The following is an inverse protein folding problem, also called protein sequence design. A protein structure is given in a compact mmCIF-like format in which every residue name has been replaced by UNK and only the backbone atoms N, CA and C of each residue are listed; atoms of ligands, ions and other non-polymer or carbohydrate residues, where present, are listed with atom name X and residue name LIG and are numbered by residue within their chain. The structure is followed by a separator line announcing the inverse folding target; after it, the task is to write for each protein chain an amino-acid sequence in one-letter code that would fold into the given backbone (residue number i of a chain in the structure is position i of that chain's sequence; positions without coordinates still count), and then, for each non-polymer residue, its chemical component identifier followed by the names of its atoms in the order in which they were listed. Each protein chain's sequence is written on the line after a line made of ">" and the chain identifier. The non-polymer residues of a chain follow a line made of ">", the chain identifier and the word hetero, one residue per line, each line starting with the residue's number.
data_IF_371822405958
#
_entry.id   IF_371822405958
#
_cell.length_a   1.000
_cell.length_b   1.000
_cell.length_c   1.000
_cell.angle_alpha   90.00
_cell.angle_beta   90.00
_cell.angle_gamma   90.00
#
_symmetry.space_group_name_H-M   'P 1'
#
loop_
_entity.id
_entity.type
_entity.pdbx_description
1 polymer ?
#
# COMPACT_ATOMS: atom_id res chain seq x y z
N UNK A 1 -12.94 -14.75 -11.92
CA UNK A 1 -11.56 -13.96 -12.78
C UNK A 1 -10.61 -13.90 -11.47
N UNK A 2 -9.27 -14.50 -11.43
CA UNK A 2 -8.38 -14.13 -10.52
C UNK A 2 -7.66 -12.63 -10.88
N UNK A 3 -8.21 -11.70 -9.95
CA UNK A 3 -7.31 -10.49 -10.49
C UNK A 3 -5.55 -10.54 -10.37
N UNK A 4 -5.09 -9.73 -11.69
CA UNK A 4 -3.31 -9.53 -11.34
C UNK A 4 -3.00 -9.34 -9.88
N UNK A 5 -1.56 -9.89 -9.59
CA UNK A 5 -0.90 -8.92 -8.97
C UNK A 5 -1.06 -7.53 -8.90
N UNK A 6 -0.89 -6.88 -9.78
CA UNK A 6 -0.73 -5.24 -10.02
C UNK A 6 -2.51 -4.49 -9.45
N UNK A 7 -3.52 -5.00 -10.32
CA UNK A 7 -4.83 -5.12 -9.89
C UNK A 7 -4.86 -4.79 -8.43
N UNK A 8 -4.64 -6.06 -7.53
CA UNK A 8 -4.89 -6.20 -6.35
C UNK A 8 -4.14 -5.29 -5.56
N UNK A 9 -2.71 -4.68 -6.12
CA UNK A 9 -2.00 -3.66 -5.52
C UNK A 9 -2.44 -2.36 -5.78
N UNK A 10 -3.04 -2.16 -6.81
CA UNK A 10 -3.87 -0.95 -7.37
C UNK A 10 -5.22 -0.62 -5.84
N UNK A 11 -5.47 -1.58 -6.50
CA UNK A 11 -6.82 -1.61 -5.12
C UNK A 11 -6.55 -1.29 -3.87
N UNK A 12 -5.36 -2.20 -3.10
CA UNK A 12 -4.60 -1.88 -1.65
C UNK A 12 -4.52 -0.20 -1.39
N UNK A 13 -3.54 0.38 -2.35
CA UNK A 13 -3.13 1.94 -2.74
C UNK A 13 -4.61 2.48 -2.32
N UNK A 14 -5.66 2.59 -3.55
CA UNK A 14 -6.52 3.02 -3.19
C UNK A 14 -7.30 2.92 -2.08
N UNK A 15 -8.03 1.66 -1.06
CA UNK A 15 -8.04 1.61 0.05
C UNK A 15 -7.42 2.05 1.11
N UNK A 16 -6.22 2.30 0.73
CA UNK A 16 -5.04 3.20 2.17
C UNK A 16 -5.45 4.42 1.60
N UNK A 17 -5.86 5.27 0.92
CA UNK A 17 -5.99 6.63 0.63
C UNK A 17 -7.50 6.77 0.97
N UNK A 18 -8.45 5.89 0.47
CA UNK A 18 -9.97 6.16 1.00
C UNK A 18 -10.21 6.15 2.21
N UNK A 19 -9.20 5.12 3.14
CA UNK A 19 -9.16 5.12 4.41
C UNK A 19 -7.89 4.48 4.82
N UNK A 20 -7.58 5.11 6.26
CA UNK A 20 -6.20 4.34 6.97
C UNK A 20 -6.71 2.85 7.78
N UNK A 21 -6.23 2.05 6.52
CA UNK A 21 -6.53 0.66 6.92
C UNK A 21 -4.93 -0.11 7.10
N UNK A 22 -4.78 -0.20 8.28
CA UNK A 22 -3.28 -1.32 8.40
C UNK A 22 -3.12 -2.37 7.77
N UNK A 23 -4.24 -3.26 7.78
CA UNK A 23 -4.35 -4.46 6.69
C UNK A 23 -3.72 -4.27 5.20
N UNK A 24 -4.21 -3.08 4.68
CA UNK A 24 -4.00 -3.11 3.09
C UNK A 24 -2.49 -2.38 3.11
N UNK A 25 -1.56 -1.72 4.06
CA UNK A 25 -0.17 -1.57 4.27
C UNK A 25 0.00 -2.70 3.90
N UNK A 26 -0.19 -3.95 5.41
CA UNK A 26 0.76 -5.26 5.06
C UNK A 26 0.28 -6.13 3.88
N UNK A 27 -0.73 -5.95 2.98
CA UNK A 27 -0.90 -6.50 2.22
C UNK A 27 0.08 -5.56 1.10
N UNK A 28 0.04 -4.64 0.86
CA UNK A 28 1.09 -3.90 -0.41
C UNK A 28 2.54 -4.47 0.03
N UNK A 29 3.23 -4.07 1.11
CA UNK A 29 4.37 -5.14 1.37
C UNK A 29 4.44 -6.28 1.06
N UNK A 30 3.41 -7.06 1.10
CA UNK A 30 4.03 -8.57 0.64
C UNK A 30 3.04 -8.91 -0.56
N UNK A 31 2.68 -7.79 -1.28
CA UNK A 31 2.92 -7.91 -3.00
C UNK A 31 3.97 -7.25 -3.79
N UNK A 32 5.16 -6.59 -2.88
CA UNK A 32 5.97 -6.33 -3.39
C UNK A 32 6.92 -7.34 -3.88
N UNK A 33 7.09 -8.64 -3.87
CA UNK A 33 7.55 -9.62 -5.23
C UNK A 33 6.91 -10.14 -5.62
N UNK A 34 5.77 -9.61 -6.25
CA UNK A 34 4.96 -9.96 -7.37
C UNK A 34 4.26 -8.99 -8.22
N UNK A 35 4.85 -7.89 -7.83
CA UNK A 35 4.96 -6.55 -8.62
C UNK A 35 5.81 -6.39 -9.62
N UNK A 36 5.89 -6.61 -10.84
CA UNK A 36 6.39 -5.71 -11.84
C UNK A 36 6.99 -4.60 -11.75
N UNK A 37 7.19 -3.74 -10.70
CA UNK A 37 7.43 -2.25 -10.37
C UNK A 37 7.41 -2.27 -8.84
N UNK A 38 7.39 -0.95 -8.25
CA UNK A 38 7.87 -0.83 -7.61
C UNK A 38 6.95 0.31 -6.59
N UNK A 39 6.58 0.57 -5.45
CA UNK A 39 5.75 0.77 -4.97
C UNK A 39 5.03 2.44 -5.20
N UNK A 40 6.03 3.29 -5.36
CA UNK A 40 5.81 4.44 -6.42
C UNK A 40 5.44 4.19 -7.50
N UNK A 41 5.76 3.40 -8.35
CA UNK A 41 4.87 3.08 -9.55
C UNK A 41 3.46 2.11 -9.34
N UNK A 42 2.86 1.77 -8.37
CA UNK A 42 1.79 1.29 -7.97
C UNK A 42 0.76 2.59 -7.44
N UNK A 43 1.77 2.77 -6.75
CA UNK A 43 0.57 4.53 -6.39
C UNK A 43 0.33 5.38 -7.71
N UNK A 44 1.88 5.57 -8.29
CA UNK A 44 1.23 6.42 -9.72
C UNK A 44 -0.02 6.28 -10.47
N UNK A 45 -0.11 4.84 -10.62
CA UNK A 45 -1.04 3.97 -11.79
C UNK A 45 -2.28 4.12 -10.80
N UNK A 46 -2.06 4.13 -9.32
CA UNK A 46 -3.49 3.69 -8.66
C UNK A 46 -4.34 5.70 -9.19
N UNK A 47 -3.66 6.34 -9.08
CA UNK A 47 -4.53 7.88 -9.76
C UNK A 47 -5.30 7.52 -11.30
N UNK A 48 -4.11 7.19 -12.33
CA UNK A 48 -4.23 6.86 -13.31
C UNK A 48 -6.23 5.76 -13.60
N UNK A 49 -6.55 4.89 -12.26
CA UNK A 49 -7.64 4.20 -12.28
C UNK A 49 -8.47 5.38 -11.23
N UNK A 50 -8.13 6.26 -10.47
CA UNK A 50 -9.11 7.13 -9.76
C UNK A 50 -8.71 8.60 -10.15
N UNK A 51 -9.32 9.50 -10.76
CA UNK A 51 -8.94 10.89 -10.94
C UNK A 51 -8.93 11.63 -9.49
N UNK A 52 -9.51 11.45 -8.84
CA UNK A 52 -9.50 12.31 -7.42
C UNK A 52 -8.54 11.91 -6.40
N UNK A 53 -7.55 11.79 -6.48
CA UNK A 53 -6.19 11.21 -6.07
C UNK A 53 -5.23 12.50 -6.10
N UNK A 54 -4.94 13.59 -5.46
CA UNK A 54 -4.01 14.35 -5.73
C UNK A 54 -2.40 14.13 -5.18
N UNK A 55 -1.40 14.07 -5.77
CA UNK A 55 -0.18 14.04 -5.80
C UNK A 55 0.15 13.95 -4.35
N UNK A 56 -0.03 14.78 -3.45
CA UNK A 56 0.24 15.85 -2.48
C UNK A 56 -0.23 14.55 -0.70
N UNK A 57 -1.59 14.16 -1.56
CA UNK A 57 -2.13 13.00 -0.36
C UNK A 57 -1.20 11.94 -0.56
N UNK A 58 -0.43 11.20 -1.24
CA UNK A 58 0.55 10.54 -1.08
C UNK A 58 1.55 10.58 -0.01
N UNK A 59 2.01 11.80 0.08
CA UNK A 59 2.57 12.51 1.24
C UNK A 59 1.76 11.86 2.58
N UNK A 60 0.81 12.03 2.62
CA UNK A 60 0.05 11.82 3.72
C UNK A 60 0.23 10.43 4.13
N UNK A 61 0.02 9.12 2.75
CA UNK A 61 -0.32 7.84 2.84
C UNK A 61 1.01 7.15 3.55
N UNK A 62 2.42 7.39 2.99
CA UNK A 62 3.85 7.70 3.72
C UNK A 62 4.24 8.01 5.39
N UNK A 63 3.19 9.47 5.46
CA UNK A 63 3.56 9.20 6.72
C UNK A 63 2.64 8.74 7.83
N UNK A 64 1.42 7.99 7.33
CA UNK A 64 0.37 7.59 8.03
C UNK A 64 0.61 6.41 8.34
N UNK A 65 1.75 5.56 7.49
CA UNK A 65 2.39 4.33 8.07
C UNK A 65 3.16 4.15 9.21
N UNK A 66 3.97 5.58 9.55
CA UNK A 66 4.39 5.31 10.67
C UNK A 66 3.37 5.76 11.57
N UNK A 67 2.53 6.29 11.75
CA UNK A 67 1.19 5.93 12.62
C UNK A 67 0.35 4.15 13.12
N UNK A 68 1.41 3.44 12.14
CA UNK A 68 1.02 2.26 12.29
C UNK A 68 1.73 1.41 13.61
N UNK A 69 0.68 1.06 14.77
CA UNK A 69 1.32 0.97 16.16
C UNK A 69 1.05 -0.53 16.73
N UNK A 70 0.05 -1.16 15.41
CA UNK A 70 -0.16 -2.70 15.77
C UNK A 70 -0.42 -3.45 14.12
N UNK A 71 -0.10 -4.43 14.28
CA UNK A 71 -0.36 -4.68 13.48
C UNK A 71 -1.35 -5.64 13.50
N UNK A 72 -2.14 -6.20 11.76
CA UNK A 72 -3.13 -7.10 11.92
C UNK A 72 -2.79 -8.24 11.88
N UNK A 73 -3.90 -9.33 12.40
CA UNK A 73 -3.15 -10.66 12.59
C UNK A 73 -2.45 -11.26 11.44
N UNK A 74 -1.30 -11.88 11.16
CA UNK A 74 -0.69 -12.33 10.15
C UNK A 74 -0.48 -13.66 10.13
N UNK A 75 -0.50 -14.21 8.96
CA UNK A 75 -0.20 -15.74 8.65
C UNK A 75 1.55 -15.51 8.44
N UNK A 76 2.57 -14.69 7.90
CA UNK A 76 3.75 -14.15 8.34
C UNK A 76 3.74 -13.01 8.77
N UNK A 77 4.88 -13.13 9.83
CA UNK A 77 5.34 -12.26 10.60
C UNK A 77 5.96 -11.23 9.49
N UNK A 78 6.20 -9.78 10.26
CA UNK A 78 7.09 -8.25 9.90
C UNK A 78 7.11 -7.55 11.17
N UNK A 79 8.46 -7.07 10.61
CA UNK A 79 8.60 -5.80 11.86
C UNK A 79 8.06 -4.87 11.04
N UNK A 80 7.35 -3.83 12.34
CA UNK A 80 6.94 -2.48 11.71
C UNK A 80 7.80 -1.42 11.48
N UNK A 81 9.14 -1.71 11.69
CA UNK A 81 10.34 -1.07 10.89
C UNK A 81 10.85 -1.32 9.27
N UNK A 82 10.05 -2.89 9.28
CA UNK A 82 10.30 -3.42 7.46
C UNK A 82 9.02 -2.63 7.27
N UNK A 83 8.16 -2.47 7.79
CA UNK A 83 6.82 -2.17 6.53
C UNK A 83 6.57 -0.48 6.69
N UNK A 84 7.24 0.39 7.90
CA UNK A 84 7.66 1.63 7.44
C UNK A 84 8.68 1.93 6.78
N UNK A 85 10.09 1.14 6.69
CA UNK A 85 11.01 1.19 5.89
C UNK A 85 10.43 0.97 4.36
N UNK A 86 9.49 0.55 3.99
CA UNK A 86 8.91 -0.12 2.64
C UNK A 86 8.07 1.30 1.71
N UNK A 87 7.79 2.32 2.89
CA UNK A 87 6.77 3.76 2.42
C UNK A 87 7.85 4.59 2.08
N UNK A 88 8.77 4.68 2.87
CA UNK A 88 9.98 5.20 2.75
C UNK A 88 10.92 5.39 1.72
#
# INVERSE_FOLDING_TARGET
>A
MVDCPLNIGLNKALAIYGRFDPKSYVDLYFLKPFLNFDIMKVIELAKNKDADIEAFQWVKVILDAENIRVLPRMLKEIDLNDLESFFH
#
